data_IF_028489899803
#
_entry.id   IF_028489899803
#
_cell.length_a   1.000
_cell.length_b   1.000
_cell.length_c   1.000
_cell.angle_alpha   90.00
_cell.angle_beta   90.00
_cell.angle_gamma   90.00
#
_symmetry.space_group_name_H-M   'P 1'
#
loop_
_entity.id
_entity.type
_entity.pdbx_description
1 polymer ?
#
# COMPACT_ATOMS: atom_id res chain seq x y z
N UNK A 1 10.24 -18.49 -11.99
CA UNK A 1 10.70 -18.14 -13.05
C UNK A 1 11.54 -16.12 -12.41
N UNK A 2 10.73 -15.54 -11.56
CA UNK A 2 11.05 -14.46 -11.06
C UNK A 2 12.60 -14.29 -10.21
N UNK A 3 12.01 -15.19 -9.13
CA UNK A 3 12.94 -15.74 -8.43
C UNK A 3 15.01 -15.91 -8.37
N UNK A 4 14.32 -16.74 -9.84
CA UNK A 4 15.17 -17.09 -10.69
C UNK A 4 16.53 -16.10 -11.40
N UNK A 5 15.39 -15.06 -11.59
CA UNK A 5 16.12 -13.81 -12.46
C UNK A 5 16.94 -12.69 -11.31
N UNK A 6 16.07 -12.58 -10.23
CA UNK A 6 16.65 -11.54 -9.37
C UNK A 6 18.02 -12.53 -8.60
N UNK A 7 18.32 -13.81 -8.49
CA UNK A 7 18.90 -14.09 -8.31
C UNK A 7 20.37 -14.04 -8.91
N UNK A 8 20.01 -14.16 -10.48
CA UNK A 8 20.99 -13.95 -11.20
C UNK A 8 21.72 -12.55 -11.15
N UNK A 9 20.70 -11.35 -11.20
CA UNK A 9 21.08 -10.13 -10.93
C UNK A 9 21.75 -9.91 -9.76
N UNK A 10 21.51 -10.33 -8.51
CA UNK A 10 22.47 -10.34 -7.26
C UNK A 10 23.54 -10.59 -7.33
N UNK A 11 23.89 -11.35 -7.79
CA UNK A 11 24.99 -11.87 -8.10
C UNK A 11 25.65 -11.57 -9.00
N UNK A 12 25.17 -11.04 -10.69
CA UNK A 12 26.17 -9.98 -11.01
C UNK A 12 26.62 -9.02 -10.27
N UNK A 13 25.84 -8.17 -9.37
CA UNK A 13 25.98 -7.41 -8.89
C UNK A 13 27.00 -7.12 -8.10
N UNK A 14 27.68 -8.40 -7.31
CA UNK A 14 28.24 -8.26 -6.19
C UNK A 14 27.50 -8.33 -5.00
N UNK A 15 26.35 -8.38 -4.53
CA UNK A 15 25.71 -7.06 -3.61
C UNK A 15 25.35 -8.73 -2.39
N UNK A 16 25.75 -8.76 -1.34
CA UNK A 16 24.99 -10.13 -0.60
C UNK A 16 23.57 -9.88 -0.68
N UNK A 17 22.83 -10.24 -1.24
CA UNK A 17 20.87 -10.03 -1.52
C UNK A 17 20.98 -11.66 -1.22
N UNK A 18 19.82 -11.56 -0.60
CA UNK A 18 18.71 -12.98 -0.21
C UNK A 18 17.89 -13.22 -0.22
N UNK A 19 17.22 -14.00 -1.33
CA UNK A 19 16.31 -14.35 -2.07
C UNK A 19 14.94 -15.26 -1.52
N UNK A 20 14.20 -14.78 -0.76
CA UNK A 20 13.51 -15.71 -0.08
C UNK A 20 11.77 -15.56 -1.07
N UNK A 21 11.14 -16.96 -1.20
CA UNK A 21 10.18 -16.92 -2.28
C UNK A 21 8.56 -17.15 -1.07
N UNK A 22 8.05 -17.05 -0.89
CA UNK A 22 6.73 -17.63 -0.19
C UNK A 22 6.66 -17.46 1.48
N UNK A 23 7.85 -15.95 1.81
CA UNK A 23 8.02 -15.57 3.11
C UNK A 23 7.82 -14.42 3.16
N UNK A 24 7.07 -13.69 2.84
CA UNK A 24 6.51 -12.03 2.32
C UNK A 24 6.10 -11.41 4.14
N UNK A 25 5.51 -12.57 4.44
CA UNK A 25 4.72 -11.87 6.39
C UNK A 25 6.31 -11.87 6.92
N UNK A 26 7.17 -12.88 6.78
CA UNK A 26 7.62 -12.85 7.74
C UNK A 26 8.80 -11.94 7.14
N UNK A 27 9.41 -11.45 6.15
CA UNK A 27 9.94 -10.35 6.08
C UNK A 27 9.87 -9.05 6.29
N UNK A 28 8.76 -8.86 5.69
CA UNK A 28 7.76 -7.74 6.66
C UNK A 28 7.94 -7.72 8.08
N UNK A 29 7.94 -8.48 8.86
CA UNK A 29 7.73 -8.22 9.98
C UNK A 29 9.54 -7.86 10.92
N UNK A 30 10.35 -8.80 10.15
CA UNK A 30 11.86 -8.52 10.75
C UNK A 30 12.66 -7.32 9.78
N UNK A 31 11.58 -6.78 8.34
CA UNK A 31 12.34 -5.83 8.15
C UNK A 31 12.18 -4.51 9.10
N UNK A 32 13.33 -3.36 8.74
CA UNK A 32 13.18 -1.96 9.42
C UNK A 32 12.84 -1.25 8.22
N UNK A 33 12.96 -1.01 7.07
CA UNK A 33 11.89 -0.45 5.64
C UNK A 33 11.31 -1.43 4.90
N UNK A 34 11.18 -1.10 3.82
CA UNK A 34 10.39 -1.73 2.66
C UNK A 34 10.71 -1.12 1.06
N UNK A 35 10.75 -1.95 0.34
CA UNK A 35 10.85 -1.01 -0.96
C UNK A 35 9.73 -2.23 -1.70
N UNK A 36 8.46 -1.36 -2.12
CA UNK A 36 7.76 -2.81 -2.89
C UNK A 36 6.73 -2.12 -3.74
N UNK A 37 6.18 -2.67 -4.90
CA UNK A 37 5.84 -2.50 -5.60
C UNK A 37 4.17 -2.76 -5.64
N UNK A 38 3.35 -1.79 -5.34
CA UNK A 38 1.99 -1.65 -4.71
C UNK A 38 1.14 -3.03 -5.32
N UNK A 39 0.48 -3.32 -4.12
CA UNK A 39 -0.37 -4.06 -4.44
C UNK A 39 -1.53 -4.63 -3.39
N UNK A 40 -1.53 -5.88 -3.04
CA UNK A 40 -2.56 -6.17 -2.00
C UNK A 40 -1.66 -6.53 -0.48
N UNK A 41 -0.39 -6.65 -0.56
CA UNK A 41 1.12 -6.13 0.42
C UNK A 41 0.86 -4.79 1.08
N UNK A 42 -0.05 -3.72 0.58
CA UNK A 42 0.23 -2.60 0.67
C UNK A 42 -0.67 -2.60 2.31
N UNK A 43 -1.26 -3.05 2.69
CA UNK A 43 -2.06 -3.06 3.92
C UNK A 43 -1.25 -3.88 4.80
N UNK A 44 -0.75 -5.21 4.75
CA UNK A 44 0.19 -6.10 5.53
C UNK A 44 1.39 -5.11 5.41
N UNK A 45 1.96 -4.46 4.60
CA UNK A 45 2.66 -3.01 5.51
C UNK A 45 2.29 -2.17 6.41
N UNK A 46 1.17 -1.72 6.72
CA UNK A 46 0.17 -0.94 7.20
C UNK A 46 0.15 -2.15 8.35
N UNK A 47 -0.41 -2.90 8.77
CA UNK A 47 -0.91 -3.66 9.58
C UNK A 47 0.93 -4.22 10.77
N UNK A 48 2.14 -3.97 9.90
CA UNK A 48 3.26 -4.28 10.38
C UNK A 48 3.87 -2.90 10.94
N UNK A 49 3.58 -1.51 10.43
CA UNK A 49 3.47 -0.53 10.46
C UNK A 49 5.22 -0.29 10.04
N UNK A 50 5.03 -0.73 8.97
CA UNK A 50 6.82 -0.97 7.89
C UNK A 50 6.88 0.59 7.38
N UNK A 51 7.93 1.40 7.70
CA UNK A 51 8.12 2.32 6.47
C UNK A 51 8.77 2.22 5.14
N UNK A 52 8.07 2.18 4.14
CA UNK A 52 7.94 2.14 2.94
C UNK A 52 8.09 3.02 1.56
N UNK A 53 9.04 2.76 0.96
CA UNK A 53 9.22 3.27 -0.65
C UNK A 53 7.70 2.26 -1.59
N UNK A 54 7.16 2.94 -2.36
CA UNK A 54 6.42 2.37 -3.57
C UNK A 54 7.06 2.47 -4.33
N UNK A 55 7.12 1.89 -5.88
CA UNK A 55 7.25 1.92 -7.17
C UNK A 55 6.65 1.27 -7.84
N UNK A 56 6.21 1.98 -9.02
CA UNK A 56 5.25 1.34 -10.23
C UNK A 56 6.27 1.92 -11.00
N UNK A 57 7.22 0.91 -11.69
CA UNK A 57 7.79 1.09 -12.97
C UNK A 57 6.37 0.76 -14.75
N UNK A 58 6.48 1.74 -15.14
CA UNK A 58 5.47 1.82 -16.46
C UNK A 58 5.91 2.39 -17.63
N UNK A 59 5.92 1.81 -18.82
CA UNK A 59 6.41 2.58 -19.77
C UNK A 59 6.16 3.82 -20.48
N UNK A 60 6.77 4.52 -20.98
CA UNK A 60 6.33 5.59 -21.34
C UNK A 60 5.01 5.96 -22.07
N UNK A 61 4.88 5.22 -22.75
CA UNK A 61 3.38 5.39 -23.45
C UNK A 61 2.22 5.57 -22.19
N UNK A 62 2.79 4.73 -21.33
CA UNK A 62 1.51 3.83 -20.27
C UNK A 62 1.15 5.27 -19.42
N UNK A 63 2.98 6.19 -18.96
CA UNK A 63 2.71 7.27 -18.59
C UNK A 63 2.36 8.54 -18.66
N UNK A 64 2.47 8.39 -20.28
CA UNK A 64 1.73 9.48 -20.69
C UNK A 64 0.00 9.29 -20.82
N UNK A 65 -0.15 8.38 -20.97
CA UNK A 65 -1.81 8.03 -20.84
C UNK A 65 -2.26 8.18 -19.82
N UNK A 66 -1.35 7.46 -18.66
CA UNK A 66 -1.90 7.60 -17.25
C UNK A 66 -2.30 8.88 -16.53
N UNK A 67 -1.63 9.97 -16.90
CA UNK A 67 -1.89 11.77 -16.82
C UNK A 67 -3.58 12.02 -17.19
N UNK A 68 -4.23 11.28 -17.72
CA UNK A 68 -5.45 11.65 -18.48
C UNK A 68 -6.68 11.10 -16.90
N UNK A 69 -5.91 10.52 -16.51
CA UNK A 69 -7.28 9.24 -16.10
C UNK A 69 -6.92 9.43 -14.80
N UNK A 70 -5.81 9.67 -14.18
CA UNK A 70 -6.08 10.45 -12.73
C UNK A 70 -6.79 11.26 -11.93
N UNK A 71 -7.34 10.56 -10.91
CA UNK A 71 -8.77 11.52 -10.28
C UNK A 71 -8.28 11.35 -8.62
N UNK A 72 -6.79 10.68 -8.41
CA UNK A 72 -6.58 10.79 -6.90
C UNK A 72 -5.37 10.86 -6.56
N UNK A 73 -4.74 11.88 -5.64
CA UNK A 73 -3.89 12.17 -4.91
C UNK A 73 -2.89 11.14 -4.96
N UNK A 74 -2.74 10.37 -4.65
CA UNK A 74 -2.27 8.54 -4.34
C UNK A 74 -2.65 7.57 -4.75
N UNK A 75 -1.97 6.83 -5.47
CA UNK A 75 -2.32 5.85 -5.93
C UNK A 75 -2.20 4.27 -4.92
N UNK A 76 -1.11 4.64 -3.95
CA UNK A 76 -1.30 3.32 -2.91
C UNK A 76 -2.33 3.78 -1.57
N UNK A 77 -3.45 2.32 -1.31
CA UNK A 77 -4.36 2.63 -0.78
C UNK A 77 -3.68 3.06 0.95
N UNK A 78 -2.79 2.95 0.93
CA UNK A 78 -2.37 3.75 2.84
C UNK A 78 -2.12 5.03 2.54
N UNK A 79 -2.19 5.35 1.33
CA UNK A 79 -1.48 7.08 1.22
C UNK A 79 -3.29 7.73 1.20
N UNK A 80 -4.15 6.85 0.60
CA UNK A 80 -5.48 7.41 0.60
C UNK A 80 -6.22 7.41 1.85
N UNK A 81 -5.99 6.52 2.54
CA UNK A 81 -6.86 6.22 4.09
C UNK A 81 -5.83 7.26 4.85
N UNK A 82 -5.00 7.83 4.73
CA UNK A 82 -4.14 8.89 5.49
C UNK A 82 -4.58 9.69 5.23
N UNK A 83 -5.05 10.16 3.96
CA UNK A 83 -5.28 11.75 3.30
C UNK A 83 -6.89 11.69 3.64
N UNK A 84 -7.04 13.57 3.97
CA UNK A 84 -8.54 13.59 4.70
C UNK A 84 -9.16 13.96 3.39
N UNK A 85 -9.22 14.67 2.51
CA UNK A 85 -9.29 14.69 1.03
C UNK A 85 -9.03 14.31 -0.16
N UNK A 86 -8.83 12.60 -0.20
CA UNK A 86 -8.02 11.89 -1.60
C UNK A 86 -8.47 12.29 -2.75
N UNK A 87 -9.23 13.11 -2.63
CA UNK A 87 -10.01 13.61 -4.53
C UNK A 87 -9.47 15.10 -4.35
N UNK A 88 -9.40 15.74 -4.20
CA UNK A 88 -8.58 17.09 -3.82
C UNK A 88 -7.65 17.74 -4.97
N UNK A 89 -8.09 18.47 -5.73
CA UNK A 89 -6.92 18.69 -6.97
C UNK A 89 -6.06 20.18 -6.64
N UNK A 90 -4.79 19.60 -6.83
CA UNK A 90 -4.77 19.59 -7.81
C UNK A 90 -4.24 17.93 -8.00
N UNK A 91 -4.55 17.09 -8.52
CA UNK A 91 -3.79 15.48 -8.85
C UNK A 91 -2.63 15.60 -9.80
N UNK A 92 -1.50 15.48 -8.87
CA UNK A 92 -0.10 15.60 -9.42
C UNK A 92 0.95 13.84 -9.18
N UNK A 93 1.66 13.81 -9.99
CA UNK A 93 2.73 12.63 -9.16
C UNK A 93 3.31 13.10 -8.00
N UNK A 94 3.69 12.15 -7.56
CA UNK A 94 4.43 12.59 -5.80
C UNK A 94 6.24 12.97 -6.87
N UNK A 95 6.13 13.77 -6.14
CA UNK A 95 7.57 14.58 -5.98
C UNK A 95 7.79 14.99 -4.76
N UNK A 96 9.09 14.44 -4.23
CA UNK A 96 9.62 14.44 -2.76
C UNK A 96 10.11 16.06 -2.95
N UNK A 97 10.28 16.69 -3.86
CA UNK A 97 10.75 17.91 -3.41
C UNK A 97 9.63 18.87 -3.27
N UNK A 98 8.26 18.57 -3.12
CA UNK A 98 6.93 19.51 -2.84
C UNK A 98 6.65 19.27 -1.41
N UNK A 99 6.40 20.60 -0.59
CA UNK A 99 5.88 20.46 1.03
C UNK A 99 4.74 19.36 0.97
N UNK A 100 3.94 19.19 0.52
CA UNK A 100 3.37 17.67 0.59
C UNK A 100 3.93 16.23 0.69
N UNK A 101 5.23 16.52 0.25
CA UNK A 101 5.81 15.23 0.10
C UNK A 101 5.72 13.86 1.48
N UNK A 102 5.84 15.21 2.59
CA UNK A 102 6.08 14.74 4.24
C UNK A 102 4.71 13.84 4.49
N UNK A 103 3.36 14.46 3.57
CA UNK A 103 2.32 13.98 4.09
C UNK A 103 1.94 12.37 3.62
N UNK A 104 2.51 12.26 2.41
CA UNK A 104 3.06 10.83 2.20
C UNK A 104 3.38 10.22 3.13
N UNK A 105 2.92 8.58 3.55
CA UNK A 105 3.20 7.84 4.73
C UNK A 105 4.67 6.98 3.62
N UNK A 106 3.30 6.69 2.82
CA UNK A 106 4.16 5.68 1.91
C UNK A 106 4.66 6.68 0.55
N UNK A 107 6.01 7.46 0.32
CA UNK A 107 6.55 7.59 -0.80
C UNK A 107 6.60 6.82 -2.01
N UNK A 108 5.80 7.18 -2.98
CA UNK A 108 5.24 6.27 -4.38
C UNK A 108 5.93 6.83 -5.14
N UNK A 109 6.57 6.00 -6.18
CA UNK A 109 7.01 6.82 -7.43
C UNK A 109 6.33 6.13 -8.51
N UNK A 110 5.94 6.71 -9.18
CA UNK A 110 5.21 6.53 -10.91
C UNK A 110 6.34 6.77 -12.00
N UNK A 111 7.04 6.06 -12.28
CA UNK A 111 7.71 6.68 -13.31
C UNK A 111 7.79 5.85 -14.28
N UNK A 112 8.63 5.93 -15.28
CA UNK A 112 9.11 5.69 -16.35
C UNK A 112 10.57 5.90 -16.57
N UNK A 113 11.27 5.82 -16.01
CA UNK A 113 12.54 6.62 -16.17
C UNK A 113 13.37 5.79 -14.25
N UNK A 114 14.43 6.04 -14.58
CA UNK A 114 14.88 5.88 -13.35
C UNK A 114 15.07 6.50 -12.39
N UNK A 115 14.51 6.23 -10.71
CA UNK A 115 14.63 7.15 -9.62
C UNK A 115 15.08 6.37 -8.85
N UNK A 116 15.91 5.46 -8.68
CA UNK A 116 16.50 4.57 -7.74
C UNK A 116 17.42 5.15 -6.76
N UNK A 117 17.73 6.51 -7.07
CA UNK A 117 18.48 7.57 -6.06
C UNK A 117 17.51 7.87 -5.50
N UNK A 118 16.61 8.70 -5.58
CA UNK A 118 15.50 8.27 -4.44
C UNK A 118 14.57 8.06 -3.88
N UNK A 119 14.58 6.68 -4.10
CA UNK A 119 14.18 5.75 -3.48
C UNK A 119 15.22 5.72 -2.35
N UNK A 120 16.67 5.18 -2.51
CA UNK A 120 17.74 4.68 -1.69
C UNK A 120 17.84 6.10 -1.01
N UNK A 121 17.70 7.22 -1.09
CA UNK A 121 17.88 7.76 -0.19
C UNK A 121 17.00 8.14 0.96
N UNK A 122 15.07 7.47 0.86
CA UNK A 122 14.61 7.22 1.83
C UNK A 122 14.90 6.50 2.15
N UNK A 123 15.23 5.13 1.92
CA UNK A 123 15.24 4.13 2.43
C UNK A 123 16.60 4.34 3.73
N UNK A 124 17.46 5.36 2.78
CA UNK A 124 18.99 4.83 4.05
C UNK A 124 18.70 5.96 4.85
N UNK A 125 18.10 7.13 5.06
CA UNK A 125 17.64 8.07 5.95
C UNK A 125 16.78 7.42 7.07
N UNK A 126 15.99 6.37 6.81
CA UNK A 126 15.20 5.42 7.96
C UNK A 126 16.00 4.43 8.61
N UNK A 127 16.94 4.29 7.41
CA UNK A 127 18.29 2.95 8.04
C UNK A 127 18.96 3.96 9.10
N UNK A 128 19.64 5.24 9.00
CA UNK A 128 20.68 5.48 9.49
C UNK A 128 19.90 6.95 10.77
N UNK A 129 18.49 7.30 10.09
CA UNK A 129 18.21 7.71 11.69
C UNK A 129 16.90 7.07 12.34
N UNK A 130 17.46 6.80 13.26
CA UNK A 130 16.29 6.08 14.06
C UNK A 130 14.94 6.59 14.39
N UNK A 131 14.97 8.09 15.21
CA UNK A 131 14.53 8.95 15.33
C UNK A 131 13.08 9.40 13.91
N UNK A 132 13.64 9.64 12.82
CA UNK A 132 12.91 9.52 11.71
C UNK A 132 11.78 8.26 11.05
N UNK A 133 12.60 7.23 11.39
CA UNK A 133 11.89 6.13 11.11
C UNK A 133 10.88 6.23 12.53
N UNK A 134 11.37 5.89 13.76
CA UNK A 134 10.24 5.74 14.38
C UNK A 134 9.37 6.71 14.47
N UNK A 135 9.37 8.28 13.75
CA UNK A 135 8.42 9.08 13.81
C UNK A 135 7.32 8.89 12.21
N UNK A 136 7.92 8.02 11.63
CA UNK A 136 7.37 7.35 10.39
C UNK A 136 6.35 6.19 11.30
N UNK A 137 7.16 5.39 11.53
CA UNK A 137 6.43 4.53 12.56
C UNK A 137 5.22 4.94 13.22
N UNK A 138 5.33 5.49 13.93
CA UNK A 138 4.43 6.61 14.87
C UNK A 138 2.90 7.04 13.96
N UNK A 139 3.16 8.03 13.26
CA UNK A 139 2.30 7.88 12.56
C UNK A 139 1.55 6.94 11.55
N UNK A 140 2.42 5.63 11.08
CA UNK A 140 1.69 4.09 10.68
C UNK A 140 0.65 3.89 11.54
N UNK A 141 1.23 3.75 13.19
CA UNK A 141 0.57 3.22 14.23
C UNK A 141 -0.80 3.75 14.33
N UNK A 142 -1.16 4.99 14.32
CA UNK A 142 -1.98 5.95 13.99
C UNK A 142 -3.02 5.66 13.53
N UNK A 143 -2.48 6.00 11.97
CA UNK A 143 -3.19 5.00 10.98
C UNK A 143 -3.90 3.68 11.30
N UNK A 144 -3.17 2.57 11.28
CA UNK A 144 -3.54 1.51 11.98
C UNK A 144 -4.80 1.35 12.63
N UNK A 145 -4.09 1.89 13.81
CA UNK A 145 -5.78 2.18 14.81
C UNK A 145 -6.84 2.68 14.29
N UNK A 146 -6.85 3.71 13.62
CA UNK A 146 -8.37 4.46 12.38
C UNK A 146 -9.07 3.14 11.78
N UNK A 147 -7.62 2.56 11.22
CA UNK A 147 -8.89 1.81 9.75
C UNK A 147 -8.49 0.42 10.04
N UNK A 148 -7.61 -0.47 10.41
CA UNK A 148 -7.91 -2.12 11.09
C UNK A 148 -8.20 -2.05 11.92
N UNK A 149 -9.95 -1.77 11.70
CA UNK A 149 -10.68 -3.00 12.55
C UNK A 149 -11.13 -4.25 12.27
N UNK A 150 -10.90 -5.17 13.18
CA UNK A 150 -11.06 -6.42 13.42
C UNK A 150 -12.78 -7.32 12.93
N UNK A 151 -12.81 -7.59 12.08
CA UNK A 151 -14.18 -8.66 12.30
C UNK A 151 -14.94 -7.91 10.83
N UNK A 152 -14.35 -7.73 10.09
CA UNK A 152 -15.01 -7.50 8.52
C UNK A 152 -15.91 -8.53 7.81
N UNK A 153 -15.21 -10.06 8.45
CA UNK A 153 -15.91 -11.08 7.65
C UNK A 153 -17.62 -11.45 8.77
N UNK A 154 -16.94 -11.16 10.05
CA UNK A 154 -18.35 -11.12 10.96
C UNK A 154 -19.43 -9.77 10.67
N UNK A 155 -19.05 -8.75 10.22
CA UNK A 155 -19.89 -8.06 9.42
C UNK A 155 -20.31 -8.07 8.61
N UNK A 156 -19.55 -8.62 7.80
CA UNK A 156 -19.98 -9.12 6.55
C UNK A 156 -21.19 -10.11 6.34
N UNK A 157 -20.78 -11.40 7.48
CA UNK A 157 -21.79 -12.21 7.58
C UNK A 157 -22.99 -11.53 8.15
N UNK A 158 -23.03 -10.82 9.08
CA UNK A 158 -24.08 -10.31 10.14
C UNK A 158 -25.42 -9.70 9.00
N UNK A 159 -25.23 -8.71 8.11
CA UNK A 159 -25.22 -8.00 7.18
C UNK A 159 -26.39 -9.22 5.91
N UNK A 160 -25.53 -10.35 5.70
CA UNK A 160 -25.95 -11.07 4.71
C UNK A 160 -27.25 -12.04 5.40
N UNK A 161 -27.12 -12.59 6.58
CA UNK A 161 -28.32 -13.06 7.59
C UNK A 161 -29.12 -12.00 7.78
N UNK A 162 -29.09 -11.29 8.01
CA UNK A 162 -30.35 -9.70 8.52
C UNK A 162 -30.88 -9.62 7.25
N UNK A 163 -30.06 -9.06 5.59
CA UNK A 163 -31.15 -9.15 4.18
C UNK A 163 -32.15 -10.71 3.92
N UNK A 164 -31.16 -11.78 4.62
CA UNK A 164 -32.76 -13.04 4.42
C UNK A 164 -33.12 -13.46 5.10
N UNK A 165 -33.29 -12.49 6.15
CA UNK A 165 -34.57 -12.64 7.17
C UNK A 165 -35.91 -11.57 7.10
N UNK A 166 -35.15 -10.69 6.13
CA UNK A 166 -35.89 -9.84 5.46
C UNK A 166 -36.57 -9.94 4.27
N UNK A 167 -36.16 -10.77 3.37
CA UNK A 167 -36.65 -11.58 2.30
C UNK A 167 -37.28 -12.62 2.12
N UNK A 168 -37.53 -12.72 3.97
CA UNK A 168 -38.46 -14.17 3.99
C UNK A 168 -39.40 -13.99 4.55
N UNK A 169 -40.24 -13.19 4.89
CA UNK A 169 -41.76 -12.85 5.25
C UNK A 169 -42.08 -12.36 3.97
N UNK A 170 -42.58 -13.50 3.05
CA UNK A 170 -43.65 -13.55 2.08
C UNK A 170 -44.95 -14.31 3.26
N UNK A 171 -45.72 -13.51 3.09
CA UNK A 171 -47.36 -13.88 3.96
C UNK A 171 -47.77 -15.24 3.17
N UNK A 172 -47.50 -16.23 3.28
CA UNK A 172 -48.49 -17.50 2.57
C UNK A 172 -49.51 -17.01 3.66
N UNK A 173 -50.36 -16.06 2.49
CA UNK A 173 -52.05 -15.99 2.95
C UNK A 173 -52.44 -17.79 3.22
N UNK A 174 -52.93 -18.30 4.20
CA UNK A 174 -54.22 -18.96 4.29
C UNK A 174 -55.36 -18.77 3.80
N UNK A 175 -55.27 -20.18 2.72
CA UNK A 175 -56.69 -20.37 2.26
C UNK A 175 -57.02 -22.05 3.48
N UNK A 176 -57.84 -21.76 4.25
CA UNK A 176 -58.39 -22.56 4.52
C UNK A 176 -59.87 -22.70 4.00
N UNK A 177 -60.67 -23.98 3.86
CA UNK A 177 -62.46 -24.03 3.57
C UNK A 177 -62.15 -24.13 1.89
#
# INVERSE_FOLDING_TARGET
HQAALVRRQAAAAGLPLEVHVGRTPELIHLAQCCLAVSGSVSLELLYHTKPTVVLYQISPAGYFVQRFFRKSKYITLVNLLAESDPLAEPVRPFDQRHDEAAQALFPEYLTAGDCSEQIAQHLVRWLADPLERQGRVARLTELKARVARPGASARAARYILERLAEGTTCPLTSRAA
#
